data_IF_566598711885
#
_entry.id   IF_566598711885
#
_cell.length_a   1.000
_cell.length_b   1.000
_cell.length_c   1.000
_cell.angle_alpha   90.00
_cell.angle_beta   90.00
_cell.angle_gamma   90.00
#
_symmetry.space_group_name_H-M   'P 1'
#
loop_
_entity.id
_entity.type
_entity.pdbx_description
1 polymer ?
#
# COMPACT_ATOMS: atom_id res chain seq x y z
N UNK A 1 -10.94 4.19 1.81
CA UNK A 1 -9.11 3.64 2.08
C UNK A 1 -8.29 4.84 2.97
N UNK A 2 -7.67 4.08 4.15
CA UNK A 2 -6.88 4.82 5.47
C UNK A 2 -6.22 5.38 4.45
N UNK A 3 -5.71 6.60 4.34
CA UNK A 3 -3.99 7.12 3.80
C UNK A 3 -3.63 7.18 5.39
N UNK A 4 -2.45 5.97 5.24
CA UNK A 4 -1.21 6.03 6.63
C UNK A 4 -0.18 6.85 6.37
N UNK A 5 -0.29 7.70 6.99
CA UNK A 5 0.98 8.99 7.08
C UNK A 5 2.19 8.13 8.20
N UNK A 6 3.10 7.66 7.41
CA UNK A 6 4.23 6.76 7.92
C UNK A 6 5.29 8.19 9.08
N UNK A 7 5.16 9.45 8.84
CA UNK A 7 5.71 10.33 9.18
C UNK A 7 5.51 10.60 11.09
N UNK A 8 4.36 10.18 11.23
CA UNK A 8 3.91 10.62 12.46
C UNK A 8 4.05 9.56 13.91
N UNK A 9 4.79 8.43 13.39
CA UNK A 9 5.25 7.41 14.32
C UNK A 9 6.33 8.44 15.47
N UNK A 10 6.04 8.22 16.50
CA UNK A 10 6.68 9.01 17.87
C UNK A 10 8.49 7.68 17.68
N UNK A 11 9.29 8.36 17.81
CA UNK A 11 10.52 7.82 18.57
C UNK A 11 10.27 6.77 19.28
N UNK A 12 10.60 5.67 18.96
CA UNK A 12 10.95 3.95 20.14
C UNK A 12 12.00 4.43 21.34
N UNK A 13 11.76 4.96 21.96
CA UNK A 13 13.20 4.87 23.21
C UNK A 13 13.65 3.27 23.34
N UNK A 14 14.88 3.40 23.98
CA UNK A 14 15.87 1.83 23.85
C UNK A 14 16.31 2.02 25.05
N UNK A 15 16.52 0.72 25.54
CA UNK A 15 17.64 0.37 26.80
C UNK A 15 17.16 1.51 28.47
N UNK A 16 18.51 1.94 28.52
CA UNK A 16 18.25 2.76 29.87
C UNK A 16 17.17 4.45 29.52
N UNK A 17 17.42 4.72 27.91
CA UNK A 17 16.24 6.13 27.91
C UNK A 17 15.33 6.28 28.06
N UNK A 18 14.38 4.71 27.95
CA UNK A 18 13.19 4.15 28.30
C UNK A 18 13.27 4.92 29.69
N UNK A 19 13.65 4.12 30.86
CA UNK A 19 13.65 4.18 31.90
C UNK A 19 13.68 4.95 32.75
N UNK A 20 14.59 6.37 31.60
CA UNK A 20 15.03 7.75 32.42
C UNK A 20 13.91 8.73 31.46
N UNK A 21 13.17 8.32 30.72
CA UNK A 21 12.04 8.65 30.10
C UNK A 21 10.80 8.55 31.16
N UNK A 22 10.31 7.33 32.14
CA UNK A 22 9.83 6.96 32.54
C UNK A 22 9.46 7.48 34.09
N UNK A 23 10.74 7.02 34.59
CA UNK A 23 11.27 7.79 36.02
C UNK A 23 11.30 9.21 36.13
N UNK A 24 11.23 9.58 34.98
CA UNK A 24 11.67 11.53 34.80
C UNK A 24 9.81 12.00 34.83
N UNK A 25 9.37 11.22 34.33
CA UNK A 25 7.65 11.78 34.16
C UNK A 25 7.22 11.48 35.40
N UNK A 26 7.30 9.90 36.41
CA UNK A 26 6.69 9.73 37.52
C UNK A 26 6.92 10.72 38.34
N UNK A 27 8.39 11.15 38.45
CA UNK A 27 8.99 12.00 39.91
C UNK A 27 8.45 13.21 39.47
N UNK A 28 8.40 13.74 38.44
CA UNK A 28 7.19 15.29 38.33
C UNK A 28 5.79 14.89 38.83
N UNK A 29 4.62 13.83 38.47
CA UNK A 29 3.73 13.57 38.82
C UNK A 29 3.17 13.38 39.62
N UNK A 30 4.08 12.48 40.96
CA UNK A 30 3.47 12.08 42.28
C UNK A 30 4.77 13.21 42.98
N UNK A 31 3.84 13.05 44.15
CA UNK A 31 4.80 13.83 45.66
C UNK A 31 5.84 13.30 45.87
N UNK A 32 6.70 13.73 46.44
CA UNK A 32 8.01 13.77 46.31
C UNK A 32 9.12 13.41 47.86
N UNK A 33 7.98 14.35 48.91
CA UNK A 33 8.66 14.52 50.51
C UNK A 33 7.64 13.43 51.34
N UNK A 34 7.78 12.87 51.78
CA UNK A 34 7.81 12.36 52.88
C UNK A 34 8.15 13.01 54.50
N UNK A 35 7.62 13.47 55.67
CA UNK A 35 7.39 14.34 56.78
C UNK A 35 7.15 12.93 57.61
N UNK A 36 8.18 13.45 58.82
CA UNK A 36 8.30 12.34 60.11
C UNK A 36 6.50 12.21 60.62
N UNK A 37 6.29 11.12 60.98
CA UNK A 37 4.97 11.23 61.70
C UNK A 37 3.87 11.13 61.03
N UNK A 38 4.09 10.35 59.33
CA UNK A 38 3.14 9.95 58.54
C UNK A 38 2.16 8.43 59.39
N UNK A 39 1.02 8.44 58.91
CA UNK A 39 0.36 7.36 59.37
C UNK A 39 1.07 5.42 58.50
N UNK A 40 1.02 4.89 58.87
CA UNK A 40 1.64 3.41 57.84
C UNK A 40 0.46 3.61 56.79
N UNK A 41 -1.43 3.88 56.63
CA UNK A 41 -1.83 4.19 55.46
C UNK A 41 -1.56 4.67 54.31
N UNK A 42 -1.11 6.41 55.07
CA UNK A 42 -0.44 7.03 54.31
C UNK A 42 1.07 6.74 53.45
N UNK A 43 1.57 5.97 54.36
CA UNK A 43 2.51 5.54 53.37
C UNK A 43 2.39 4.64 52.46
N UNK A 44 1.47 3.78 52.92
CA UNK A 44 1.14 2.76 52.09
C UNK A 44 0.41 3.23 50.55
N UNK A 45 -0.15 4.04 50.29
CA UNK A 45 -1.06 5.32 50.05
C UNK A 45 0.11 5.64 48.93
N UNK A 46 1.36 6.92 49.71
CA UNK A 46 2.25 6.54 48.91
C UNK A 46 3.19 6.30 47.67
N UNK A 47 3.58 4.87 48.33
CA UNK A 47 4.25 3.86 47.84
C UNK A 47 3.01 2.74 46.56
N UNK A 48 1.92 2.99 46.92
CA UNK A 48 1.04 2.27 45.56
C UNK A 48 1.09 3.72 45.16
N UNK A 49 1.04 5.11 45.09
CA UNK A 49 0.67 5.58 43.85
C UNK A 49 1.69 5.62 43.31
N UNK A 50 3.30 5.77 43.84
CA UNK A 50 4.63 5.52 43.03
C UNK A 50 4.68 4.62 41.90
N UNK A 51 4.05 3.34 42.52
CA UNK A 51 4.19 1.72 41.80
C UNK A 51 2.85 1.75 40.46
N UNK A 52 1.74 2.74 40.62
CA UNK A 52 0.60 2.91 39.56
C UNK A 52 0.72 3.72 38.80
N UNK A 53 1.27 4.95 39.31
CA UNK A 53 1.93 5.77 38.03
C UNK A 53 2.85 4.87 37.07
N UNK A 54 4.01 4.76 37.57
CA UNK A 54 4.83 4.25 37.01
C UNK A 54 4.22 3.23 35.90
N UNK A 55 3.22 2.15 36.00
CA UNK A 55 2.77 1.06 35.48
C UNK A 55 2.26 1.79 34.75
N UNK A 56 0.98 3.00 34.56
CA UNK A 56 0.57 3.96 34.24
C UNK A 56 0.99 4.32 32.84
N UNK A 57 2.23 4.86 33.26
CA UNK A 57 3.55 5.42 32.37
C UNK A 57 3.78 4.62 31.10
N UNK A 58 4.34 3.34 32.05
CA UNK A 58 4.31 2.36 30.67
C UNK A 58 3.49 1.50 30.00
N UNK A 59 2.80 1.74 30.20
CA UNK A 59 1.44 1.59 29.28
C UNK A 59 1.06 2.35 28.58
N UNK A 60 0.49 3.79 28.67
CA UNK A 60 0.39 4.79 28.18
C UNK A 60 1.82 4.42 26.97
N UNK A 61 2.96 4.71 27.16
CA UNK A 61 3.64 4.71 26.23
C UNK A 61 4.39 3.53 25.41
N UNK A 62 4.14 2.46 25.97
CA UNK A 62 4.05 0.51 24.88
C UNK A 62 2.68 0.78 24.05
N UNK A 63 1.49 1.40 24.92
CA UNK A 63 0.64 1.05 23.86
C UNK A 63 0.32 2.28 22.68
N UNK A 64 0.84 3.68 22.72
CA UNK A 64 1.66 4.62 21.83
C UNK A 64 1.93 3.85 20.82
N UNK A 65 3.50 2.77 20.98
CA UNK A 65 3.96 2.46 20.42
C UNK A 65 3.36 1.15 19.30
N UNK A 66 2.13 0.45 20.23
CA UNK A 66 1.25 -0.39 19.39
C UNK A 66 0.16 -0.04 18.31
N UNK A 67 -0.27 1.14 18.75
CA UNK A 67 -1.34 1.81 18.35
C UNK A 67 -0.38 2.99 17.39
N UNK A 68 0.81 3.71 17.43
CA UNK A 68 1.21 3.99 16.33
C UNK A 68 1.87 3.07 14.92
N UNK A 69 2.17 2.32 14.99
CA UNK A 69 2.75 1.03 13.89
C UNK A 69 1.44 0.46 13.21
N UNK A 70 1.76 0.86 12.15
CA UNK A 70 0.68 -0.31 11.30
C UNK A 70 0.33 -1.58 11.55
N UNK A 71 -0.99 -2.30 11.35
CA UNK A 71 -0.85 -3.61 11.07
C UNK A 71 -1.21 -4.19 9.67
N UNK A 72 0.35 -4.59 9.38
CA UNK A 72 0.67 -4.82 7.95
C UNK A 72 -1.18 -5.41 7.11
N UNK A 73 -1.56 -6.21 7.98
CA UNK A 73 -3.06 -6.52 6.96
C UNK A 73 -3.74 -5.29 6.65
N UNK A 74 -3.83 -4.42 7.32
CA UNK A 74 -4.58 -3.17 7.10
C UNK A 74 -4.29 -1.86 6.17
N UNK A 75 -2.72 -2.25 6.08
CA UNK A 75 -2.06 -1.01 5.12
C UNK A 75 -2.29 -1.76 3.75
N UNK A 76 -2.47 -0.80 2.73
CA UNK A 76 -2.23 -0.74 1.52
C UNK A 76 -1.28 -1.68 0.88
N UNK A 77 -1.80 -2.58 0.44
CA UNK A 77 -0.69 -3.45 -0.69
C UNK A 77 0.19 -3.20 -0.95
N UNK A 78 0.50 -1.96 -1.94
CA UNK A 78 1.56 -1.66 -2.17
C UNK A 78 2.65 -1.50 -1.08
N UNK A 79 2.43 -0.37 0.03
CA UNK A 79 3.14 -0.62 0.76
C UNK A 79 3.55 -1.52 2.03
N UNK A 80 2.33 -2.85 1.92
CA UNK A 80 2.71 -3.56 2.26
C UNK A 80 4.01 -4.42 1.69
N UNK A 81 4.03 -4.49 -0.08
CA UNK A 81 5.04 -4.95 -0.67
C UNK A 81 6.16 -4.37 -0.50
N UNK A 82 6.06 -3.10 -0.36
CA UNK A 82 7.54 -2.24 -0.10
C UNK A 82 8.31 -2.28 0.82
N UNK A 83 7.26 -2.80 2.41
CA UNK A 83 7.77 -3.11 3.65
C UNK A 83 8.66 -4.52 3.46
N UNK A 84 7.46 -5.27 2.56
CA UNK A 84 8.33 -6.75 2.82
C UNK A 84 9.55 -7.07 2.10
N UNK A 85 10.52 -6.29 1.78
CA UNK A 85 11.64 -5.66 0.91
C UNK A 85 12.42 -4.85 1.59
N UNK A 86 12.35 -4.35 2.81
CA UNK A 86 12.88 -3.98 3.80
C UNK A 86 13.11 -4.76 5.39
N UNK A 87 12.06 -5.35 5.47
CA UNK A 87 11.75 -5.90 6.45
C UNK A 87 11.40 -7.43 6.53
N UNK A 88 11.18 -8.43 7.30
CA UNK A 88 10.18 -9.88 7.29
C UNK A 88 9.01 -9.72 8.43
N UNK A 89 8.49 -9.75 7.12
CA UNK A 89 6.62 -9.89 8.21
C UNK A 89 6.63 -10.55 9.56
N UNK A 90 6.91 -11.48 9.76
CA UNK A 90 7.05 -12.85 10.59
C UNK A 90 7.62 -11.71 11.99
N UNK A 91 8.92 -11.46 11.80
CA UNK A 91 9.73 -11.01 12.90
C UNK A 91 9.11 -9.58 13.19
N UNK A 92 8.93 -8.68 12.34
CA UNK A 92 7.83 -7.49 12.97
C UNK A 92 6.36 -8.09 13.78
N UNK A 93 6.04 -8.49 13.11
CA UNK A 93 4.63 -9.42 13.94
C UNK A 93 4.84 -9.56 15.14
N UNK A 94 6.55 -10.45 15.64
CA UNK A 94 6.35 -11.04 16.73
C UNK A 94 7.14 -10.07 17.63
N UNK A 95 7.62 -8.80 16.88
CA UNK A 95 8.00 -8.19 17.68
C UNK A 95 6.92 -7.25 18.33
N UNK A 96 6.32 -6.57 17.57
CA UNK A 96 4.59 -6.10 18.15
C UNK A 96 4.13 -6.88 19.08
N UNK A 97 4.41 -8.07 18.73
CA UNK A 97 3.58 -9.34 19.90
C UNK A 97 3.94 -9.29 21.14
N UNK A 98 5.71 -9.38 21.67
CA UNK A 98 6.37 -9.20 22.31
C UNK A 98 5.90 -7.80 23.51
N UNK A 99 6.01 -6.74 22.40
CA UNK A 99 5.47 -5.08 23.47
C UNK A 99 4.32 -5.45 23.51
N UNK A 100 3.67 -6.19 23.05
CA UNK A 100 2.30 -6.08 23.58
C UNK A 100 2.21 -7.02 25.11
N UNK A 101 2.62 -8.30 24.59
CA UNK A 101 2.66 -8.63 26.27
C UNK A 101 2.91 -8.25 27.37
N UNK A 102 4.32 -7.63 27.32
CA UNK A 102 5.16 -6.93 27.87
C UNK A 102 4.67 -6.00 28.40
N UNK A 103 3.46 -5.42 28.04
CA UNK A 103 2.63 -4.09 28.61
C UNK A 103 1.61 -4.94 29.45
N UNK A 104 1.27 -5.97 28.89
CA UNK A 104 0.58 -6.84 29.92
C UNK A 104 0.89 -7.31 31.21
N UNK A 105 2.43 -7.88 30.97
CA UNK A 105 3.35 -8.48 32.52
C UNK A 105 3.33 -7.22 33.23
N UNK A 106 3.47 -6.19 33.07
CA UNK A 106 4.15 -5.25 33.68
C UNK A 106 2.84 -4.86 34.65
N UNK A 107 1.46 -4.57 34.28
CA UNK A 107 -0.04 -4.26 34.67
C UNK A 107 0.17 -5.26 35.55
N UNK A 108 0.47 -6.70 35.39
CA UNK A 108 -0.14 -8.01 36.10
C UNK A 108 1.12 -7.46 37.36
N UNK A 109 2.22 -7.60 37.04
CA UNK A 109 3.60 -6.88 38.37
C UNK A 109 3.28 -5.94 39.16
N UNK A 110 2.60 -4.70 38.17
CA UNK A 110 1.99 -3.99 39.23
C UNK A 110 0.91 -4.38 39.93
N UNK A 111 -0.41 -5.20 40.14
CA UNK A 111 -0.90 -5.43 40.79
C UNK A 111 -0.66 -6.52 41.64
N UNK A 112 0.02 -7.63 41.69
CA UNK A 112 0.30 -7.92 42.65
C UNK A 112 1.33 -7.00 43.87
N UNK A 113 2.19 -6.31 43.06
CA UNK A 113 3.00 -5.32 44.15
C UNK A 113 2.17 -4.62 45.18
N UNK A 114 0.93 -4.08 44.31
CA UNK A 114 0.18 -3.10 45.12
C UNK A 114 -0.70 -4.06 46.38
N UNK A 115 -0.93 -5.37 46.03
CA UNK A 115 -1.57 -6.09 46.98
C UNK A 115 -0.38 -6.14 48.14
N UNK A 116 0.82 -6.31 48.17
CA UNK A 116 1.60 -6.68 48.98
C UNK A 116 1.73 -5.46 49.70
N UNK A 117 1.50 -4.18 49.43
CA UNK A 117 1.84 -2.42 49.74
C UNK A 117 0.29 -2.57 50.31
N UNK A 118 -0.44 -3.11 50.50
CA UNK A 118 -2.12 -3.32 51.54
C UNK A 118 -1.24 -3.91 52.84
N UNK A 119 -0.49 -4.50 52.60
CA UNK A 119 0.22 -5.08 54.12
C UNK A 119 1.24 -4.91 54.53
N UNK A 120 1.91 -3.74 53.69
CA UNK A 120 3.17 -3.31 54.29
C UNK A 120 2.70 -2.76 56.02
N UNK A 121 3.96 -2.86 56.99
CA UNK A 121 3.72 -2.81 58.17
C UNK A 121 5.48 -1.76 58.47
N UNK A 122 5.93 -1.76 57.89
CA UNK A 122 7.42 -0.54 58.22
C UNK A 122 7.29 0.43 56.86
N UNK A 123 7.84 1.14 56.59
CA UNK A 123 8.29 2.60 55.47
C UNK A 123 9.12 1.80 54.92
N UNK A 124 10.40 1.09 55.74
CA UNK A 124 11.05 0.09 55.34
C UNK A 124 10.76 -0.74 54.45
N UNK A 125 10.42 -1.52 54.87
CA UNK A 125 9.19 -2.50 53.95
C UNK A 125 8.35 -2.18 52.71
N UNK A 126 7.89 -1.49 52.89
CA UNK A 126 6.71 -0.27 51.58
C UNK A 126 7.98 0.18 50.79
N UNK A 127 9.06 0.48 50.86
CA UNK A 127 10.21 1.12 50.01
C UNK A 127 10.92 0.09 49.76
N UNK A 128 11.27 -1.29 50.03
CA UNK A 128 12.04 -1.99 49.60
C UNK A 128 11.07 -2.78 48.36
N UNK A 129 9.45 -3.16 48.77
CA UNK A 129 8.66 -3.62 47.88
C UNK A 129 8.07 -2.47 46.64
N UNK A 130 8.47 -0.80 46.56
CA UNK A 130 8.62 -0.24 45.69
C UNK A 130 9.21 -0.09 44.72
N UNK A 131 10.52 -0.09 45.38
CA UNK A 131 12.13 -0.64 44.60
C UNK A 131 12.50 -2.08 44.21
N UNK A 132 11.85 -3.11 44.16
CA UNK A 132 11.41 -4.39 43.69
C UNK A 132 9.98 -4.44 42.80
N UNK A 133 9.25 -3.60 42.88
CA UNK A 133 7.99 -3.77 42.03
C UNK A 133 8.87 -2.85 40.37
N UNK A 134 9.63 -1.65 40.76
CA UNK A 134 10.04 -1.21 39.14
C UNK A 134 11.28 -1.21 39.29
N UNK A 135 12.09 -2.37 39.85
CA UNK A 135 13.22 -3.17 39.17
C UNK A 135 12.36 -4.48 38.48
N UNK A 136 11.44 -4.96 38.36
CA UNK A 136 11.02 -5.90 37.83
C UNK A 136 10.27 -5.39 36.81
N UNK A 137 9.60 -4.60 36.56
CA UNK A 137 8.84 -4.16 35.55
C UNK A 137 10.22 -3.45 34.66
N UNK A 138 11.11 -2.97 35.19
CA UNK A 138 12.57 -2.51 33.92
C UNK A 138 13.16 -3.89 33.58
N UNK A 139 13.02 -5.38 34.46
CA UNK A 139 13.50 -6.34 33.87
C UNK A 139 12.73 -6.75 32.51
N UNK A 140 11.34 -6.72 32.77
CA UNK A 140 10.71 -6.92 31.44
C UNK A 140 10.91 -6.66 30.28
N UNK A 141 10.95 -4.84 30.22
CA UNK A 141 11.70 -3.66 29.54
C UNK A 141 12.91 -4.04 28.55
N UNK A 142 13.81 -4.98 29.87
CA UNK A 142 15.58 -5.44 29.29
C UNK A 142 15.38 -5.71 28.39
N UNK A 143 14.42 -6.69 28.62
CA UNK A 143 14.30 -8.47 27.70
C UNK A 143 13.66 -7.97 26.56
N UNK A 144 12.52 -7.11 26.24
CA UNK A 144 11.97 -6.92 25.21
C UNK A 144 12.84 -5.89 24.42
N UNK A 145 14.03 -5.34 24.89
CA UNK A 145 14.88 -3.81 24.14
C UNK A 145 15.76 -4.06 22.81
N UNK A 146 15.94 -5.71 22.64
CA UNK A 146 16.60 -6.34 20.77
C UNK A 146 15.16 -5.54 20.30
N UNK A 147 13.98 -5.76 20.50
CA UNK A 147 12.93 -5.95 19.92
C UNK A 147 12.36 -4.40 19.54
N UNK A 148 12.20 -3.52 20.66
CA UNK A 148 12.48 -2.06 20.72
C UNK A 148 13.08 -1.78 19.61
N UNK A 149 14.80 -1.79 19.64
CA UNK A 149 15.32 -1.11 18.67
C UNK A 149 15.36 -1.56 17.06
N UNK A 150 14.91 -2.76 16.96
CA UNK A 150 14.52 -3.56 15.58
C UNK A 150 13.33 -2.30 15.26
N UNK A 151 12.13 -1.94 16.14
CA UNK A 151 11.05 -1.53 15.53
C UNK A 151 11.62 0.33 15.75
N UNK A 152 12.43 0.33 16.11
CA UNK A 152 12.96 1.88 15.95
C UNK A 152 13.60 1.86 14.55
N UNK A 153 14.81 0.60 14.27
CA UNK A 153 15.35 0.98 12.57
C UNK A 153 13.92 0.95 11.58
N UNK A 154 12.81 0.10 11.91
CA UNK A 154 11.72 0.03 10.85
C UNK A 154 10.76 1.47 10.88
N UNK A 155 10.92 1.84 11.83
CA UNK A 155 10.33 3.40 11.80
C UNK A 155 11.21 4.26 11.17
N UNK A 156 12.91 4.39 11.53
CA UNK A 156 12.98 5.14 10.72
C UNK A 156 13.34 5.07 8.86
N UNK A 157 13.16 3.59 8.64
CA UNK A 157 12.65 3.82 7.04
C UNK A 157 11.16 3.79 6.62
N UNK A 158 10.52 3.58 7.90
CA UNK A 158 8.78 4.20 7.20
C UNK A 158 8.71 5.88 7.02
N UNK A 159 9.35 6.23 7.82
CA UNK A 159 9.13 7.56 7.95
C UNK A 159 10.05 8.38 6.57
N UNK A 160 10.80 7.26 6.51
CA UNK A 160 11.85 8.20 5.22
C UNK A 160 10.76 7.53 3.56
N UNK A 161 9.96 6.78 3.66
CA UNK A 161 9.12 6.39 2.51
C UNK A 161 8.23 7.30 2.06
N UNK A 162 8.23 7.87 0.57
CA UNK A 162 7.41 9.08 0.32
C UNK A 162 6.13 8.62 0.00
N UNK A 163 5.38 9.68 -0.08
CA UNK A 163 3.89 9.03 -0.05
C UNK A 163 3.62 9.07 -1.65
N UNK A 164 2.97 7.98 -1.81
CA UNK A 164 2.58 7.72 -3.28
C UNK A 164 0.68 7.20 -3.17
N UNK A 165 0.22 8.20 -4.04
CA UNK A 165 -1.37 7.77 -4.14
C UNK A 165 -1.64 6.77 -5.33
N UNK A 166 -2.24 5.74 -5.49
CA UNK A 166 -2.59 4.48 -6.20
C UNK A 166 -3.73 5.21 -7.24
N UNK A 167 -4.58 5.93 -7.09
CA UNK A 167 -5.55 6.41 -7.77
C UNK A 167 -4.92 7.42 -8.88
N UNK A 168 -3.85 8.34 -8.37
CA UNK A 168 -3.50 9.30 -9.35
C UNK A 168 -2.43 8.93 -10.68
N UNK A 169 -2.70 9.40 -11.42
CA UNK A 169 -1.82 9.09 -12.41
C UNK A 169 -0.43 9.06 -12.47
N UNK A 170 0.10 8.10 -12.72
CA UNK A 170 1.65 8.14 -12.44
C UNK A 170 2.41 7.76 -14.03
N UNK A 171 3.63 8.40 -14.01
CA UNK A 171 4.99 8.50 -14.29
C UNK A 171 5.90 7.44 -13.90
N UNK A 172 6.51 5.95 -14.48
CA UNK A 172 7.50 5.02 -13.58
C UNK A 172 8.35 5.71 -14.87
N UNK A 173 9.43 6.17 -14.25
CA UNK A 173 10.59 6.49 -14.82
C UNK A 173 11.39 5.41 -14.96
N UNK A 174 12.16 4.29 -15.72
CA UNK A 174 12.93 3.03 -15.71
C UNK A 174 13.92 3.56 -16.40
N UNK A 175 14.87 3.03 -16.44
CA UNK A 175 16.17 2.52 -17.47
C UNK A 175 17.63 2.75 -16.81
N UNK A 176 18.77 2.27 -17.16
CA UNK A 176 20.01 2.02 -16.55
C UNK A 176 20.19 3.43 -15.32
N UNK A 177 21.31 3.24 -14.20
CA UNK A 177 21.50 4.09 -13.88
C UNK A 177 22.54 5.42 -14.87
N UNK A 178 22.51 6.48 -14.49
CA UNK A 178 23.18 7.26 -14.75
C UNK A 178 22.79 7.79 -16.30
N UNK A 179 21.83 7.28 -16.87
CA UNK A 179 21.13 7.59 -17.89
C UNK A 179 20.18 8.52 -17.68
N UNK A 180 19.84 9.81 -18.32
CA UNK A 180 19.14 10.97 -18.02
C UNK A 180 17.93 11.04 -17.53
N UNK A 181 17.25 9.85 -16.52
CA UNK A 181 16.43 9.56 -15.63
C UNK A 181 16.07 10.68 -14.53
N UNK A 182 17.46 11.37 -13.67
CA UNK A 182 17.26 12.35 -12.92
C UNK A 182 17.27 13.56 -13.53
N UNK A 183 17.89 13.47 -14.74
CA UNK A 183 17.65 15.50 -15.08
C UNK A 183 16.33 15.05 -15.45
N UNK A 184 15.26 14.80 -16.24
CA UNK A 184 14.22 14.56 -16.70
C UNK A 184 13.26 15.20 -15.22
N UNK A 185 13.65 14.10 -14.33
CA UNK A 185 12.67 14.28 -12.91
C UNK A 185 12.96 15.75 -12.35
N UNK A 186 14.26 16.22 -12.46
CA UNK A 186 14.73 17.54 -12.16
C UNK A 186 14.05 18.76 -12.80
N UNK A 187 13.67 18.74 -14.24
CA UNK A 187 13.14 19.74 -14.87
C UNK A 187 11.52 19.58 -14.85
N UNK A 188 10.90 18.49 -14.96
CA UNK A 188 9.42 18.39 -15.11
C UNK A 188 8.85 18.21 -13.25
N UNK A 189 9.70 18.33 -12.75
CA UNK A 189 9.36 18.19 -11.41
C UNK A 189 8.84 19.47 -10.54
N UNK A 190 7.67 19.82 -10.69
CA UNK A 190 6.36 21.50 -9.98
C UNK A 190 6.74 21.55 -8.63
N UNK A 191 6.84 20.65 -7.98
CA UNK A 191 7.29 20.51 -6.51
C UNK A 191 8.35 21.07 -5.82
N UNK A 192 8.38 21.89 -5.31
CA UNK A 192 10.10 22.53 -4.39
C UNK A 192 10.30 21.77 -3.32
N UNK A 193 10.65 20.30 -3.59
CA UNK A 193 11.10 19.28 -2.34
C UNK A 193 12.88 20.24 -2.60
N UNK A 194 13.26 20.93 -2.29
CA UNK A 194 14.81 21.07 -2.07
C UNK A 194 15.45 20.06 -1.60
N UNK A 195 16.70 19.23 -1.97
CA UNK A 195 17.71 18.24 -1.49
C UNK A 195 16.94 16.96 -2.28
N UNK A 196 17.30 16.93 -3.38
CA UNK A 196 18.13 15.18 -3.99
C UNK A 196 18.95 14.55 -2.95
N UNK A 197 19.21 15.44 -1.76
CA UNK A 197 19.96 14.62 -1.20
C UNK A 197 19.77 13.35 0.39
N UNK A 198 18.36 13.68 0.45
CA UNK A 198 17.83 12.17 1.34
C UNK A 198 17.78 11.54 0.28
N UNK A 199 18.99 10.22 -0.55
CA UNK A 199 19.21 9.45 -0.59
C UNK A 199 19.29 8.32 0.23
N UNK A 200 18.04 7.85 1.05
CA UNK A 200 18.14 6.91 1.61
C UNK A 200 18.56 5.64 1.04
N UNK A 201 19.74 4.84 1.44
CA UNK A 201 20.62 4.13 0.54
C UNK A 201 19.05 2.80 0.59
N UNK A 202 18.26 2.55 1.47
CA UNK A 202 16.88 1.61 1.38
C UNK A 202 16.06 1.98 0.16
N UNK A 203 15.57 3.51 0.14
CA UNK A 203 14.55 3.82 -0.57
C UNK A 203 15.13 4.00 -1.88
N UNK A 204 15.01 3.15 -3.27
CA UNK A 204 15.66 2.70 -4.35
C UNK A 204 14.50 3.62 -5.65
N UNK A 205 13.73 4.68 -4.67
CA UNK A 205 12.93 4.94 -5.96
C UNK A 205 12.69 6.68 -5.63
N UNK A 206 12.32 7.67 -6.04
CA UNK A 206 12.48 8.96 -5.63
C UNK A 206 11.06 9.47 -6.54
N UNK A 207 10.06 10.26 -5.75
CA UNK A 207 8.56 10.64 -5.94
C UNK A 207 9.02 12.16 -6.71
N UNK A 208 8.39 12.80 -7.53
CA UNK A 208 7.60 14.21 -7.43
C UNK A 208 6.55 13.99 -8.38
N UNK A 209 6.23 15.16 -8.66
CA UNK A 209 5.05 15.66 -9.17
C UNK A 209 4.81 17.38 -10.30
N UNK A 210 4.10 16.76 -11.29
CA UNK A 210 4.11 17.25 -12.45
C UNK A 210 2.72 17.86 -12.85
N UNK A 211 2.17 19.31 -13.34
CA UNK A 211 1.16 19.29 -13.98
C UNK A 211 1.16 18.98 -14.99
N UNK A 212 -0.32 18.58 -15.48
CA UNK A 212 -0.82 18.44 -17.34
C UNK A 212 -2.03 18.47 -17.68
N UNK A 213 -2.82 19.48 -18.48
CA UNK A 213 -4.34 19.91 -18.73
C UNK A 213 -4.95 20.09 -17.48
N UNK A 214 -4.58 20.59 -16.26
CA UNK A 214 -5.15 21.14 -15.10
C UNK A 214 -5.27 19.76 -14.28
N UNK A 215 -4.33 18.23 -14.65
CA UNK A 215 -4.30 17.19 -13.88
C UNK A 215 -3.26 17.43 -13.24
N UNK A 216 -2.97 16.56 -12.13
CA UNK A 216 -1.33 16.42 -11.18
C UNK A 216 -1.42 15.02 -11.46
N UNK A 217 -0.26 15.03 -12.38
CA UNK A 217 0.39 13.57 -12.13
C UNK A 217 1.50 13.34 -10.86
N UNK A 218 2.40 12.13 -11.04
CA UNK A 218 2.31 11.76 -9.66
C UNK A 218 4.20 10.99 -10.89
N UNK A 219 5.49 11.66 -10.39
CA UNK A 219 6.66 10.99 -11.31
C UNK A 219 6.99 10.33 -10.38
N UNK A 220 7.70 8.62 -10.43
CA UNK A 220 8.26 7.80 -9.71
C UNK A 220 9.46 7.49 -10.53
N UNK A 221 10.63 7.78 -10.44
CA UNK A 221 12.01 8.20 -10.69
C UNK A 221 12.98 6.53 -10.09
N UNK A 222 13.08 5.38 -10.68
CA UNK A 222 13.80 4.13 -9.83
C UNK A 222 15.28 4.27 -10.62
N UNK A 223 15.79 4.20 -9.49
CA UNK A 223 17.33 4.93 -9.10
C UNK A 223 18.11 3.50 -9.11
N UNK A 224 17.84 2.56 -8.74
CA UNK A 224 18.95 0.92 -8.60
C UNK A 224 19.09 0.14 -10.35
N UNK A 225 20.02 -0.41 -10.37
CA UNK A 225 19.69 -1.18 -11.32
C UNK A 225 19.00 -1.93 -10.86
N UNK A 226 17.78 -2.75 -11.44
CA UNK A 226 16.69 -4.24 -11.04
C UNK A 226 17.64 -4.85 -11.33
N UNK A 227 17.54 -5.17 -9.50
CA UNK A 227 18.45 -6.81 -8.92
C UNK A 227 17.34 -7.99 -9.68
N UNK A 228 17.76 -9.06 -9.94
CA UNK A 228 16.78 -9.89 -10.81
C UNK A 228 15.84 -10.72 -9.40
N UNK A 229 14.76 -10.82 -9.49
CA UNK A 229 13.76 -11.07 -8.45
C UNK A 229 12.67 -10.95 -8.29
N UNK A 230 11.74 -11.46 -7.57
CA UNK A 230 10.19 -11.26 -7.16
C UNK A 230 9.90 -9.87 -6.65
N UNK A 231 10.81 -10.03 -5.27
CA UNK A 231 10.89 -8.97 -4.57
C UNK A 231 11.70 -7.23 -5.04
N UNK A 232 11.21 -7.14 -5.65
CA UNK A 232 11.91 -6.00 -6.70
C UNK A 232 11.32 -4.57 -6.29
N UNK A 233 11.37 -3.46 -5.57
CA UNK A 233 10.75 -2.17 -5.72
C UNK A 233 9.87 -1.79 -7.30
N UNK A 234 10.02 -2.01 -8.29
CA UNK A 234 9.73 -2.36 -9.74
C UNK A 234 8.65 -2.97 -9.70
N UNK A 235 8.73 -4.29 -9.61
CA UNK A 235 7.47 -5.49 -9.56
C UNK A 235 6.56 -4.58 -8.51
N UNK A 236 6.91 -4.41 -7.20
CA UNK A 236 5.88 -3.64 -6.89
C UNK A 236 5.35 -2.58 -7.35
N UNK A 237 5.53 -1.64 -7.41
CA UNK A 237 5.18 -0.35 -8.29
C UNK A 237 4.54 -0.54 -9.23
N UNK A 238 4.87 -1.51 -10.07
CA UNK A 238 3.98 -1.55 -11.32
C UNK A 238 3.19 -2.80 -11.15
N UNK A 239 2.93 -3.52 -10.22
CA UNK A 239 1.63 -4.66 -10.09
C UNK A 239 0.40 -3.54 -9.27
N UNK A 240 0.86 -2.75 -8.06
CA UNK A 240 -0.24 -1.87 -7.76
C UNK A 240 -0.66 -0.57 -8.59
N UNK A 241 0.34 0.42 -8.85
CA UNK A 241 0.12 1.47 -10.02
C UNK A 241 -0.78 1.51 -10.60
N UNK A 242 -2.12 0.80 -11.00
CA UNK A 242 -2.63 0.43 -11.77
C UNK A 242 -2.67 1.77 -13.24
N UNK A 243 -3.17 3.12 -12.96
CA UNK A 243 -2.99 4.11 -13.92
C UNK A 243 -1.49 4.74 -14.06
N UNK A 244 -0.31 4.20 -14.34
CA UNK A 244 0.80 4.09 -14.55
C UNK A 244 1.30 4.21 -16.56
N UNK A 245 2.03 4.76 -16.79
CA UNK A 245 2.79 4.95 -18.04
C UNK A 245 4.10 4.76 -17.62
N UNK A 246 4.60 3.88 -18.09
CA UNK A 246 6.10 3.32 -18.03
C UNK A 246 7.11 4.13 -19.04
N UNK A 247 8.13 4.91 -18.35
CA UNK A 247 9.82 5.67 -19.41
C UNK A 247 9.84 5.05 -19.85
N UNK A 248 10.90 4.28 -20.33
CA UNK A 248 11.75 3.63 -20.37
C UNK A 248 13.14 4.50 -21.33
N UNK A 249 14.50 5.11 -20.28
CA UNK A 249 15.45 5.88 -20.80
C UNK A 249 16.75 5.06 -21.35
N UNK A 250 16.81 5.24 -22.61
CA UNK A 250 17.74 4.51 -23.42
C UNK A 250 18.80 5.68 -23.83
N UNK A 251 19.89 5.41 -23.40
CA UNK A 251 21.56 5.87 -24.00
C UNK A 251 22.06 5.44 -24.57
N UNK A 252 21.54 6.03 -25.97
CA UNK A 252 22.35 5.26 -27.31
C UNK A 252 23.71 5.55 -27.35
N UNK A 253 24.59 6.55 -26.92
CA UNK A 253 25.85 7.29 -26.84
C UNK A 253 26.82 6.17 -26.11
N UNK A 254 26.36 5.77 -24.92
CA UNK A 254 27.21 4.72 -24.61
C UNK A 254 27.86 5.33 -22.91
N UNK A 255 27.26 6.83 -22.57
CA UNK A 255 27.88 7.47 -21.71
C UNK A 255 27.56 7.38 -20.69
N UNK A 256 26.31 6.47 -20.30
CA UNK A 256 26.36 6.10 -18.92
C UNK A 256 27.03 4.67 -18.46
N UNK A 257 28.07 4.23 -19.75
CA UNK A 257 29.17 3.37 -19.10
C UNK A 257 28.69 1.85 -19.57
N UNK A 258 27.30 1.79 -20.38
CA UNK A 258 26.64 0.45 -20.57
C UNK A 258 26.06 0.41 -22.24
N UNK A 259 26.21 -0.71 -22.97
CA UNK A 259 25.76 -0.92 -23.99
C UNK A 259 24.49 -1.12 -24.50
N UNK A 260 24.12 -0.63 -25.51
CA UNK A 260 22.79 -0.79 -25.50
C UNK A 260 22.51 -1.76 -25.68
N UNK A 261 22.76 -3.11 -26.09
CA UNK A 261 22.93 -4.46 -25.91
C UNK A 261 22.41 -5.05 -24.83
N UNK A 262 23.07 -4.36 -23.49
CA UNK A 262 22.72 -4.50 -21.93
C UNK A 262 21.62 -3.66 -21.61
N UNK A 263 21.35 -2.43 -22.13
CA UNK A 263 20.00 -1.90 -21.62
C UNK A 263 18.73 -2.65 -22.63
N UNK A 264 18.73 -3.46 -23.73
CA UNK A 264 17.65 -4.34 -24.13
C UNK A 264 17.96 -4.98 -23.60
N UNK A 265 18.70 -6.10 -23.20
CA UNK A 265 18.46 -7.27 -21.84
C UNK A 265 17.47 -7.08 -20.53
N UNK A 266 18.14 -5.56 -20.12
CA UNK A 266 16.99 -5.19 -19.08
C UNK A 266 15.66 -4.81 -19.51
N UNK A 267 15.26 -3.97 -20.39
CA UNK A 267 14.14 -4.16 -20.95
C UNK A 267 13.22 -5.37 -21.18
N UNK A 268 14.16 -6.33 -22.16
CA UNK A 268 13.30 -7.10 -22.08
C UNK A 268 13.14 -8.15 -20.74
N UNK A 269 13.96 -8.36 -19.84
CA UNK A 269 13.67 -8.60 -18.70
C UNK A 269 12.28 -7.69 -18.14
N UNK A 270 12.24 -6.81 -17.73
CA UNK A 270 11.29 -5.84 -17.24
C UNK A 270 9.86 -5.53 -17.84
N UNK A 271 9.65 -6.18 -19.14
CA UNK A 271 8.79 -6.18 -20.09
C UNK A 271 7.37 -6.98 -19.66
N UNK A 272 7.74 -8.07 -18.66
CA UNK A 272 6.88 -9.06 -18.05
C UNK A 272 6.15 -8.36 -17.20
N UNK A 273 6.44 -7.58 -16.63
CA UNK A 273 6.00 -7.08 -15.02
C UNK A 273 5.22 -5.49 -15.60
N UNK A 274 5.64 -5.16 -16.94
CA UNK A 274 4.62 -4.11 -17.44
C UNK A 274 3.66 -4.18 -18.37
N UNK A 275 3.08 -6.01 -18.26
CA UNK A 275 1.75 -6.43 -18.79
C UNK A 275 0.84 -5.04 -18.04
N UNK A 276 -0.46 -4.78 -19.37
CA UNK A 276 -1.20 -3.99 -19.52
C UNK A 276 -0.62 -2.48 -19.02
N UNK A 277 0.19 -2.04 -19.42
CA UNK A 277 0.65 -1.32 -19.29
C UNK A 277 1.46 0.27 -20.73
N UNK A 278 1.02 1.20 -21.04
CA UNK A 278 1.31 1.93 -22.07
C UNK A 278 2.86 2.34 -21.93
N UNK A 279 4.12 1.99 -22.63
CA UNK A 279 5.38 2.36 -22.87
C UNK A 279 5.82 2.84 -23.94
N UNK A 280 6.59 3.48 -22.98
CA UNK A 280 7.50 4.76 -23.77
C UNK A 280 8.86 4.41 -23.59
N UNK A 281 9.76 4.31 -24.88
CA UNK A 281 10.89 3.98 -25.09
C UNK A 281 11.79 5.59 -25.08
N UNK A 282 12.11 6.22 -24.44
CA UNK A 282 13.07 7.47 -24.80
C UNK A 282 14.44 7.38 -25.51
N UNK A 283 14.80 7.79 -26.19
CA UNK A 283 16.15 8.04 -26.80
C UNK A 283 16.58 9.48 -27.13
N UNK A 284 17.88 9.52 -26.06
CA UNK A 284 18.21 11.15 -26.02
C UNK A 284 18.82 11.20 -27.78
N UNK A 285 18.12 12.79 -28.17
CA UNK A 285 18.32 12.79 -29.20
C UNK A 285 19.87 13.14 -29.72
N UNK A 286 20.59 13.80 -28.53
CA UNK A 286 21.81 14.44 -28.93
C UNK A 286 23.07 13.32 -29.55
N UNK A 287 22.47 11.49 -28.78
CA UNK A 287 23.07 10.45 -29.07
C UNK A 287 22.77 9.84 -30.85
N UNK A 288 21.81 10.48 -31.49
CA UNK A 288 21.63 10.02 -32.66
C UNK A 288 22.95 9.92 -33.77
N UNK A 289 23.53 10.99 -33.58
CA UNK A 289 24.84 11.65 -34.66
C UNK A 289 25.63 10.35 -34.52
N UNK A 290 25.70 9.48 -33.72
CA UNK A 290 26.94 8.60 -33.89
C UNK A 290 26.59 7.01 -33.54
N UNK A 291 25.35 6.44 -33.68
CA UNK A 291 25.15 5.12 -33.45
C UNK A 291 25.11 4.09 -34.46
N UNK A 292 25.19 2.87 -34.12
CA UNK A 292 25.79 2.07 -34.81
C UNK A 292 24.70 1.39 -35.78
N UNK A 293 24.54 0.59 -36.68
CA UNK A 293 23.29 0.43 -37.33
C UNK A 293 22.92 -0.74 -36.51
N UNK A 294 23.81 -1.21 -35.60
CA UNK A 294 23.23 -2.53 -34.96
C UNK A 294 22.63 -2.57 -33.80
N UNK A 295 22.87 -0.72 -33.06
CA UNK A 295 22.11 -0.37 -31.69
C UNK A 295 21.19 0.02 -32.30
N UNK A 296 21.05 0.67 -33.28
CA UNK A 296 19.13 1.26 -33.99
C UNK A 296 18.70 0.24 -34.02
N UNK A 297 19.08 -0.66 -34.69
CA UNK A 297 17.85 -2.05 -34.64
C UNK A 297 17.36 -2.41 -33.53
N UNK A 298 18.39 -2.31 -32.59
CA UNK A 298 17.70 -3.11 -31.09
C UNK A 298 16.84 -2.09 -30.56
N UNK A 299 16.78 -0.75 -30.59
CA UNK A 299 16.29 0.13 -30.25
C UNK A 299 14.72 0.09 -31.05
N UNK A 300 14.92 -0.18 -32.03
CA UNK A 300 13.39 -0.01 -33.41
C UNK A 300 12.84 -1.71 -32.91
N UNK A 301 13.72 -2.82 -32.31
CA UNK A 301 13.17 -4.30 -32.23
C UNK A 301 12.43 -3.72 -30.74
N UNK A 302 13.20 -3.24 -29.46
CA UNK A 302 12.03 -2.80 -28.45
C UNK A 302 11.03 -2.25 -28.69
N UNK A 303 10.81 -1.34 -29.72
CA UNK A 303 9.60 -0.43 -30.01
C UNK A 303 8.62 -1.00 -30.96
N UNK A 304 9.14 -1.61 -32.03
CA UNK A 304 8.54 -2.65 -32.80
C UNK A 304 7.42 -3.66 -32.63
N UNK A 305 7.59 -4.64 -31.57
CA UNK A 305 7.28 -5.79 -31.04
C UNK A 305 7.25 -6.41 -31.88
N UNK A 306 7.66 -7.73 -31.92
CA UNK A 306 7.38 -9.05 -32.32
C UNK A 306 5.81 -9.39 -32.31
N UNK A 307 5.27 -8.77 -33.28
CA UNK A 307 3.62 -9.43 -32.95
C UNK A 307 3.52 -11.13 -33.54
N UNK A 308 3.76 -11.06 -32.43
CA UNK A 308 3.10 -13.14 -32.38
C UNK A 308 1.47 -12.78 -31.99
N UNK A 309 0.43 -12.47 -33.21
CA UNK A 309 -0.80 -13.06 -32.62
C UNK A 309 -1.73 -12.63 -31.62
N UNK A 310 -2.71 -11.60 -32.15
CA UNK A 310 -3.69 -11.37 -31.63
C UNK A 310 -4.30 -10.21 -30.78
N UNK A 311 -3.22 -9.45 -30.06
CA UNK A 311 -3.74 -8.28 -29.07
C UNK A 311 -3.00 -6.73 -29.42
N UNK A 312 -3.79 -6.05 -30.39
CA UNK A 312 -2.84 -4.78 -30.27
C UNK A 312 -3.01 -3.48 -29.68
N UNK A 313 -3.05 -3.64 -28.17
CA UNK A 313 -2.83 -2.67 -27.33
C UNK A 313 -1.98 -2.26 -26.63
N UNK A 314 -0.55 -3.11 -27.02
CA UNK A 314 0.54 -2.52 -26.42
C UNK A 314 1.15 -1.73 -27.56
N UNK A 315 1.23 -0.46 -27.44
CA UNK A 315 1.58 0.51 -28.26
C UNK A 315 3.09 0.79 -27.34
N UNK A 316 3.74 0.27 -27.45
CA UNK A 316 5.27 1.01 -27.25
C UNK A 316 5.85 1.89 -28.12
N UNK A 317 5.95 2.82 -27.82
CA UNK A 317 6.18 4.23 -28.48
C UNK A 317 7.79 4.74 -28.46
N UNK A 318 8.56 4.66 -29.73
CA UNK A 318 9.37 5.04 -29.55
C UNK A 318 9.58 6.29 -29.59
N UNK A 319 10.17 8.03 -28.75
CA UNK A 319 10.39 8.85 -28.51
C UNK A 319 11.30 9.26 -28.56
N UNK A 320 11.99 10.19 -29.41
CA UNK A 320 13.09 10.62 -29.50
C UNK A 320 13.48 12.16 -29.21
N UNK A 321 14.09 12.64 -28.15
CA UNK A 321 14.22 13.99 -27.68
C UNK A 321 15.52 14.49 -27.24
N UNK A 322 15.94 15.86 -27.40
CA UNK A 322 16.69 16.29 -26.27
C UNK A 322 16.47 16.62 -24.67
N UNK A 323 16.90 15.72 -24.07
CA UNK A 323 17.01 15.60 -22.75
C UNK A 323 17.86 17.07 -21.83
N UNK A 324 18.56 17.78 -22.45
CA UNK A 324 19.03 19.22 -22.42
C UNK A 324 18.44 19.95 -22.65
N UNK A 325 17.39 20.14 -23.48
CA UNK A 325 16.62 21.32 -23.86
C UNK A 325 15.38 21.22 -22.37
N UNK A 326 14.67 22.21 -22.41
CA UNK A 326 13.15 22.23 -21.59
C UNK A 326 11.89 22.00 -22.75
N UNK A 327 12.20 22.25 -24.00
CA UNK A 327 11.43 21.96 -24.80
C UNK A 327 11.04 20.37 -25.20
N UNK A 328 12.33 19.35 -25.29
CA UNK A 328 12.44 18.42 -25.47
C UNK A 328 11.81 17.45 -24.00
N UNK A 329 12.38 17.82 -22.84
CA UNK A 329 11.61 17.32 -21.59
C UNK A 329 9.72 17.54 -21.75
N UNK A 330 9.70 18.45 -21.80
CA UNK A 330 8.20 19.07 -21.73
C UNK A 330 7.48 18.09 -23.23
N UNK A 331 8.13 17.90 -24.27
CA UNK A 331 7.84 16.77 -24.88
C UNK A 331 7.15 15.80 -25.18
N UNK A 332 8.33 15.33 -23.86
CA UNK A 332 8.04 13.37 -23.41
C UNK A 332 7.11 13.57 -22.50
N UNK A 333 6.94 14.55 -21.63
CA UNK A 333 6.23 14.70 -20.38
C UNK A 333 4.92 14.77 -21.24
N UNK A 334 4.55 15.68 -22.09
CA UNK A 334 3.26 15.70 -22.77
C UNK A 334 2.85 14.34 -23.40
N UNK A 335 3.87 13.99 -24.41
CA UNK A 335 2.96 12.66 -25.27
C UNK A 335 2.96 11.85 -24.33
N UNK A 336 3.74 11.28 -22.77
CA UNK A 336 3.41 10.63 -21.76
C UNK A 336 1.65 10.57 -21.13
N UNK A 337 1.54 12.17 -20.55
CA UNK A 337 0.26 12.54 -19.84
C UNK A 337 -0.94 12.00 -20.75
N UNK A 338 -0.81 12.74 -22.36
CA UNK A 338 -1.72 12.58 -23.30
C UNK A 338 -1.88 11.22 -23.12
N UNK A 339 -1.05 10.30 -24.03
CA UNK A 339 -1.20 8.78 -24.22
C UNK A 339 -2.10 8.03 -22.65
N UNK A 340 -1.07 8.60 -21.14
CA UNK A 340 -1.89 8.30 -20.17
C UNK A 340 -3.95 8.82 -20.02
N UNK A 341 -4.25 9.85 -20.56
CA UNK A 341 -5.20 10.59 -20.87
C UNK A 341 -6.23 10.00 -21.40
N UNK A 342 -5.84 9.55 -23.19
CA UNK A 342 -6.22 8.59 -24.30
C UNK A 342 -6.83 7.00 -23.38
N UNK A 343 -6.08 6.72 -22.72
CA UNK A 343 -6.13 5.20 -22.31
C UNK A 343 -6.93 5.53 -21.26
N UNK A 344 -7.38 6.11 -20.32
CA UNK A 344 -8.43 6.27 -19.16
C UNK A 344 -9.63 6.98 -19.73
N UNK A 345 -9.59 7.45 -20.53
CA UNK A 345 -10.97 7.98 -21.41
C UNK A 345 -11.52 6.97 -22.31
N UNK A 346 -10.77 5.81 -22.83
CA UNK A 346 -11.19 4.38 -23.63
C UNK A 346 -11.58 3.06 -22.73
N UNK A 347 -10.71 3.21 -21.66
CA UNK A 347 -11.28 2.82 -20.04
C UNK A 347 -12.67 3.13 -20.01
N UNK A 348 -13.15 4.36 -19.32
CA UNK A 348 -14.02 5.14 -19.60
C UNK A 348 -15.20 5.09 -19.87
N UNK A 349 -15.60 4.57 -21.25
CA UNK A 349 -16.19 5.01 -22.66
C UNK A 349 -16.89 3.32 -22.32
N UNK A 350 -15.68 2.34 -22.04
CA UNK A 350 -15.74 0.71 -22.23
C UNK A 350 -16.41 0.24 -21.43
N UNK A 351 -15.78 0.88 -19.75
CA UNK A 351 -16.84 0.65 -18.57
C UNK A 351 -18.67 1.24 -18.42
N UNK A 352 -18.97 2.45 -19.24
CA UNK A 352 -20.48 2.79 -19.61
C UNK A 352 -20.96 2.05 -20.81
N UNK A 353 -20.25 1.62 -21.64
CA UNK A 353 -21.04 0.59 -22.81
C UNK A 353 -20.96 -0.48 -21.94
N UNK A 354 -20.40 -1.23 -21.17
CA UNK A 354 -20.69 -2.57 -20.00
C UNK A 354 -21.57 -1.87 -19.46
N UNK A 355 -21.79 -1.27 -18.47
CA UNK A 355 -23.12 -0.87 -17.04
C UNK A 355 -24.27 -0.92 -18.52
N UNK A 356 -24.17 -0.03 -19.72
CA UNK A 356 -25.38 0.09 -20.48
C UNK A 356 -25.56 -1.26 -20.88
N UNK A 357 -25.07 -1.90 -21.73
CA UNK A 357 -25.33 -3.59 -21.86
C UNK A 357 -26.26 -4.07 -20.38
N UNK A 358 -25.64 -3.96 -19.76
CA UNK A 358 -26.01 -4.75 -18.09
C UNK A 358 -27.74 -4.39 -17.85
N UNK A 359 -27.50 -2.93 -17.97
CA UNK A 359 -28.94 -2.11 -17.61
C UNK A 359 -29.65 -2.86 -18.50
N UNK A 360 -29.87 -3.09 -20.14
CA UNK A 360 -30.11 -3.91 -21.12
C UNK A 360 -30.58 -5.03 -21.08
N UNK A 361 -29.86 -5.36 -20.54
CA UNK A 361 -29.79 -7.44 -20.52
C UNK A 361 -30.53 -7.19 -19.25
N UNK A 362 -30.81 -6.72 -17.61
CA UNK A 362 -31.72 -6.52 -16.91
C UNK A 362 -32.83 -6.10 -16.50
N UNK A 363 -33.34 -5.11 -17.51
CA UNK A 363 -34.79 -4.73 -18.00
C UNK A 363 -35.39 -5.75 -18.97
N UNK A 364 -34.22 -6.07 -19.90
CA UNK A 364 -34.84 -7.42 -21.17
C UNK A 364 -35.24 -8.39 -20.31
N UNK A 365 -34.34 -8.94 -18.93
CA UNK A 365 -34.67 -10.00 -18.43
C UNK A 365 -35.94 -9.70 -17.49
N UNK A 366 -35.92 -8.60 -16.99
CA UNK A 366 -37.47 -8.09 -16.29
C UNK A 366 -38.88 -8.02 -17.11
N UNK A 367 -38.45 -7.65 -18.16
CA UNK A 367 -39.64 -8.07 -19.23
C UNK A 367 -40.27 -9.26 -19.92
N UNK A 368 -39.32 -10.09 -20.01
CA UNK A 368 -39.78 -11.78 -20.32
C UNK A 368 -39.57 -11.79 -18.58
N UNK A 369 -39.97 -12.08 -17.62
CA UNK A 369 -40.49 -12.10 -16.35
C UNK A 369 -41.57 -12.00 -16.74
N UNK A 370 -42.20 -10.92 -17.09
CA UNK A 370 -43.77 -10.01 -16.92
C UNK A 370 -44.37 -11.11 -18.40
N UNK A 371 -43.25 -10.93 -19.18
CA UNK A 371 -44.15 -12.01 -20.55
C UNK A 371 -44.37 -13.14 -19.72
N UNK A 372 -43.55 -13.97 -19.25
CA UNK A 372 -43.42 -15.34 -18.75
C UNK A 372 -44.58 -15.09 -17.89
N UNK A 373 -45.12 -14.60 -17.05
CA UNK A 373 -46.06 -14.34 -16.04
C UNK A 373 -46.88 -13.64 -16.55
N UNK A 374 -47.61 -13.16 -17.73
CA UNK A 374 -48.55 -12.89 -18.53
C UNK A 374 -49.03 -13.84 -19.11
N UNK A 375 -48.25 -14.74 -20.00
CA UNK A 375 -48.45 -15.59 -20.65
C UNK A 375 -48.95 -17.07 -19.98
N UNK A 376 -47.86 -17.09 -18.88
CA UNK A 376 -48.49 -18.09 -17.26
C UNK A 376 -50.22 -17.92 -17.32
N UNK A 377 -50.36 -16.39 -16.93
CA UNK A 377 -51.76 -15.80 -16.87
C UNK A 377 -52.99 -16.21 -17.45
N UNK A 378 -52.49 -16.17 -18.91
CA UNK A 378 -53.53 -16.28 -20.38
C UNK A 378 -53.10 -18.23 -20.39
N UNK A 379 -52.22 -18.76 -20.26
CA UNK A 379 -52.72 -20.69 -20.28
C UNK A 379 -53.48 -21.06 -19.04
N UNK A 380 -53.42 -20.08 -18.05
CA UNK A 380 -54.33 -20.36 -16.29
C UNK A 380 -55.43 -19.92 -17.12
N UNK A 381 -55.48 -19.11 -18.04
CA UNK A 381 -56.81 -18.72 -18.04
C UNK A 381 -57.64 -19.58 -19.31
N UNK A 382 -56.98 -19.81 -19.84
CA UNK A 382 -57.11 -21.03 -21.34
C UNK A 382 -57.23 -22.14 -20.79
N UNK A 383 -56.65 -22.67 -19.45
CA UNK A 383 -57.19 -24.05 -18.74
C UNK A 383 -58.28 -23.69 -18.15
N UNK A 384 -58.45 -22.40 -17.22
CA UNK A 384 -59.87 -22.22 -16.25
C UNK A 384 -61.04 -22.22 -17.23
N UNK A 385 -60.97 -22.10 -18.37
CA UNK A 385 -62.44 -22.21 -19.50
C UNK A 385 -62.40 -23.78 -19.92
N UNK A 386 -61.71 -24.57 -20.34
CA UNK A 386 -61.87 -25.57 -20.50
C UNK A 386 -62.21 -26.62 -19.11
N UNK A 387 -61.68 -26.65 -17.70
CA UNK A 387 -61.82 -27.26 -16.77
C UNK A 387 -63.01 -27.09 -15.90
N UNK A 388 -64.16 -26.78 -16.59
CA UNK A 388 -65.37 -26.87 -15.81
C UNK A 388 -66.54 -27.84 -15.74
N UNK A 389 -65.82 -28.86 -15.86
CA UNK A 389 -66.61 -30.39 -15.52
C UNK A 389 -65.55 -30.81 -14.55
N UNK A 390 -65.75 -30.55 -12.94
CA UNK A 390 -65.33 -31.61 -11.91
C UNK A 390 -64.11 -31.44 -11.48
N UNK A 391 -64.04 -30.74 -10.06
CA UNK A 391 -63.22 -31.18 -9.21
C UNK A 391 -62.11 -30.12 -8.64
N UNK A 392 -61.83 -29.34 -7.17
CA UNK A 392 -60.93 -28.46 -7.27
C UNK A 392 -59.38 -29.47 -7.05
N UNK A 393 -58.81 -28.53 -7.60
CA UNK A 393 -57.01 -29.32 -7.24
C UNK A 393 -56.24 -27.74 -6.25
N UNK A 394 -55.96 -27.47 -5.26
CA UNK A 394 -55.21 -27.01 -4.89
C UNK A 394 -53.87 -26.41 -5.51
N UNK A 395 -53.76 -25.22 -5.31
CA UNK A 395 -52.66 -24.18 -5.60
C UNK A 395 -51.89 -24.46 -4.52
N UNK A 396 -50.69 -24.89 -5.11
CA UNK A 396 -49.34 -24.74 -4.12
C UNK A 396 -48.43 -24.21 -4.19
N UNK A 397 -48.18 -22.95 -4.04
CA UNK A 397 -47.12 -21.86 -4.21
C UNK A 397 -46.09 -22.33 -4.07
N UNK A 398 -45.21 -22.14 -5.03
CA UNK A 398 -43.93 -22.41 -5.26
C UNK A 398 -43.37 -21.10 -4.77
N UNK A 399 -42.06 -21.47 -3.68
CA UNK A 399 -41.33 -21.09 -3.03
C UNK A 399 -40.32 -19.75 -3.71
N UNK A 400 -40.15 -19.18 -3.56
CA UNK A 400 -38.87 -18.06 -3.68
C UNK A 400 -37.36 -18.52 -4.29
N UNK A 401 -37.05 -20.03 -3.91
CA UNK A 401 -35.46 -20.63 -3.47
C UNK A 401 -35.37 -20.91 -4.89
N UNK A 402 -36.23 -21.45 -5.66
CA UNK A 402 -35.64 -22.15 -7.52
C UNK A 402 -35.76 -20.53 -8.27
N UNK A 403 -35.91 -19.22 -7.48
CA UNK A 403 -35.42 -18.07 -8.71
C UNK A 403 -33.93 -18.04 -7.87
N UNK A 404 -33.60 -18.01 -7.02
CA UNK A 404 -32.06 -17.80 -6.27
C UNK A 404 -31.04 -18.29 -7.17
N UNK A 405 -31.72 -19.62 -6.63
CA UNK A 405 -30.72 -21.37 -7.40
C UNK A 405 -30.29 -20.75 -8.86
N UNK A 406 -31.71 -19.97 -9.50
CA UNK A 406 -30.97 -19.39 -11.32
C UNK A 406 -30.60 -18.59 -11.33
N UNK A 407 -30.47 -17.59 -10.07
CA UNK A 407 -29.89 -16.23 -10.50
C UNK A 407 -28.36 -16.66 -9.63
N UNK A 408 -28.02 -17.30 -8.71
CA UNK A 408 -26.59 -17.80 -8.28
C UNK A 408 -25.88 -19.02 -9.65
N UNK A 409 -26.59 -19.49 -9.87
CA UNK A 409 -26.25 -20.22 -11.70
C UNK A 409 -25.96 -19.11 -13.22
N UNK A 410 -27.13 -18.21 -13.04
CA UNK A 410 -26.37 -17.22 -14.67
C UNK A 410 -25.37 -16.52 -13.82
N UNK A 411 -25.19 -16.02 -12.39
CA UNK A 411 -23.72 -15.73 -11.71
C UNK A 411 -22.70 -16.37 -11.95
N UNK A 412 -22.69 -17.56 -12.19
CA UNK A 412 -21.52 -18.67 -11.75
C UNK A 412 -21.00 -18.43 -13.49
N UNK A 413 -22.41 -18.81 -14.52
CA UNK A 413 -22.17 -19.06 -16.07
C UNK A 413 -21.75 -17.67 -16.12
N UNK A 414 -21.73 -16.64 -16.17
CA UNK A 414 -21.53 -15.42 -16.69
C UNK A 414 -20.34 -14.95 -16.31
N UNK A 415 -20.30 -15.27 -15.34
CA UNK A 415 -18.61 -15.23 -14.46
C UNK A 415 -17.53 -15.91 -14.19
N UNK A 416 -17.30 -17.17 -14.79
CA UNK A 416 -17.01 -18.30 -15.44
C UNK A 416 -16.01 -17.93 -16.60
N UNK A 417 -16.05 -16.79 -17.25
CA UNK A 417 -15.91 -17.01 -18.84
C UNK A 417 -15.06 -15.46 -19.08
N UNK A 418 -14.92 -14.78 -18.01
CA UNK A 418 -13.96 -13.65 -18.11
C UNK A 418 -13.43 -13.38 -17.18
N UNK A 419 -12.23 -14.45 -16.81
CA UNK A 419 -11.88 -13.91 -15.55
C UNK A 419 -10.10 -13.19 -15.21
N UNK A 420 -10.33 -12.31 -16.77
CA UNK A 420 -9.44 -11.53 -17.18
C UNK A 420 -10.06 -9.47 -17.09
N UNK A 421 -10.98 -9.69 -17.06
CA UNK A 421 -10.91 -8.17 -17.50
C UNK A 421 -12.45 -7.89 -16.71
N UNK A 422 -12.98 -8.46 -15.78
CA UNK A 422 -14.03 -7.97 -14.25
C UNK A 422 -12.74 -7.41 -13.40
N UNK A 423 -11.98 -7.80 -12.64
CA UNK A 423 -10.72 -7.50 -11.93
C UNK A 423 -10.33 -6.18 -12.38
N UNK A 424 -10.50 -5.45 -13.24
CA UNK A 424 -10.02 -4.33 -13.65
C UNK A 424 -11.14 -3.54 -13.81
N UNK A 425 -12.65 -3.70 -14.30
CA UNK A 425 -13.90 -2.74 -14.72
C UNK A 425 -14.36 -2.60 -12.68
N UNK A 426 -14.03 -3.67 -12.27
CA UNK A 426 -14.68 -3.58 -10.89
C UNK A 426 -13.74 -2.65 -9.85
N UNK A 427 -12.67 -2.48 -10.24
CA UNK A 427 -11.73 -1.33 -9.25
C UNK A 427 -12.27 0.38 -9.98
N UNK A 428 -12.58 0.51 -10.58
CA UNK A 428 -12.83 1.53 -11.19
C UNK A 428 -14.52 2.43 -10.62
N UNK A 429 -15.20 1.58 -9.92
CA UNK A 429 -16.05 1.96 -9.84
C UNK A 429 -16.38 1.60 -8.05
N UNK A 430 -15.62 1.01 -7.14
CA UNK A 430 -15.54 1.63 -5.96
C UNK A 430 -15.09 2.57 -5.14
N UNK A 431 -16.22 3.81 -4.68
CA UNK A 431 -15.96 4.83 -3.91
C UNK A 431 -15.47 4.04 -2.48
#
# INVERSE_FOLDING_TARGET
MVQYDFKNISVVPIGNEFVDLILSRVHRQTPNVLRKGFTINHLRQFYTLKVKETEVSFFDKLSTIVDEFPGLDEINPLYNDLLRLSFDRDHYKLCLGQVNTARHMITDISNDYVTQLEFGESLKQCKVLKTSAIGQMFSVINEITPSLAYLEQIRQHMVRLPWIDINTPTLLVCGYPNVDKTCFMNRINTGASDDYTTKSSLVNFVVGHTEYKDLRYQVIEILDRPTFGDGNVIAALTRHLRAALVLFFVDASGSCGYSVAHQAVLFYSLKSLFMNKPLVVVCEETCLIQIREQDWKLIEEMTSGMGGYEDKEEETFLRISNMRTEEGVMSVKNTACERLLDRRERLSCIAEGLNNKYILAYEEGIKKAHEDEEDDFVMAKEHVREAHKDQPVAFRKIQPVRILIALVFLVLVVVGNTHGVIQECLSALSF
#
